data_IF_392169229243
#
_entry.id   IF_392169229243
#
_cell.length_a   1.000
_cell.length_b   1.000
_cell.length_c   1.000
_cell.angle_alpha   90.00
_cell.angle_beta   90.00
_cell.angle_gamma   90.00
#
_symmetry.space_group_name_H-M   'P 1'
#
loop_
_entity.id
_entity.type
_entity.pdbx_description
1 polymer ?
#
# COMPACT_ATOMS: atom_id res chain seq x y z
N UNK A 1 23.97 6.99 -8.04
CA UNK A 1 23.47 5.46 -7.01
C UNK A 1 22.24 5.40 -6.36
N UNK A 2 21.72 6.88 -5.95
CA UNK A 2 20.70 6.30 -4.75
C UNK A 2 19.23 6.38 -5.92
N UNK A 3 18.93 7.59 -7.16
CA UNK A 3 18.17 7.01 -8.05
C UNK A 3 18.21 5.67 -8.51
N UNK A 4 18.97 5.34 -9.14
CA UNK A 4 18.95 3.94 -10.22
C UNK A 4 18.13 2.95 -8.69
N UNK A 5 18.89 2.87 -7.36
CA UNK A 5 18.11 2.14 -6.54
C UNK A 5 16.90 2.42 -6.39
N UNK A 6 16.27 3.47 -6.14
CA UNK A 6 14.76 4.06 -6.06
C UNK A 6 14.02 3.47 -7.26
N UNK A 7 14.72 3.86 -8.71
CA UNK A 7 13.99 2.83 -9.58
C UNK A 7 13.72 1.59 -9.34
N UNK A 8 14.58 0.58 -9.52
CA UNK A 8 14.80 -0.41 -8.93
C UNK A 8 13.77 -1.04 -8.11
N UNK A 9 13.98 -0.68 -7.12
CA UNK A 9 13.24 -1.31 -6.04
C UNK A 9 11.86 -0.93 -6.12
N UNK A 10 11.13 0.63 -6.40
CA UNK A 10 9.66 1.04 -7.00
C UNK A 10 9.56 -0.22 -7.84
N UNK A 11 10.14 -0.41 -8.80
CA UNK A 11 10.09 -1.19 -10.06
C UNK A 11 9.88 -2.47 -9.31
N UNK A 12 10.16 -3.09 -8.19
CA UNK A 12 10.38 -4.50 -8.09
C UNK A 12 9.57 -4.37 -6.98
N UNK A 13 9.05 -4.05 -6.22
CA UNK A 13 8.10 -3.38 -5.12
C UNK A 13 6.43 -3.97 -5.60
N UNK A 14 6.64 -2.94 -7.43
CA UNK A 14 4.97 -2.73 -8.33
C UNK A 14 4.99 -3.91 -9.05
N UNK A 15 6.10 -4.84 -9.09
CA UNK A 15 6.07 -6.06 -9.77
C UNK A 15 5.57 -7.27 -8.85
N UNK A 16 5.51 -7.46 -7.51
CA UNK A 16 5.34 -7.83 -6.65
C UNK A 16 3.85 -7.71 -6.22
N UNK A 17 3.56 -6.18 -6.23
CA UNK A 17 1.96 -5.90 -5.43
C UNK A 17 1.41 -6.26 -7.43
N UNK A 18 1.52 -6.54 -8.10
CA UNK A 18 0.88 -6.59 -9.11
C UNK A 18 0.54 -8.00 -9.55
N UNK A 19 1.16 -8.84 -9.16
CA UNK A 19 1.39 -10.60 -8.99
C UNK A 19 0.65 -10.80 -8.06
N UNK A 20 0.74 -10.23 -6.56
CA UNK A 20 0.40 -10.86 -5.42
C UNK A 20 -1.12 -10.22 -4.83
N UNK A 21 -1.25 -8.94 -5.50
CA UNK A 21 -2.21 -8.34 -4.91
C UNK A 21 -2.12 -6.49 -4.11
N UNK A 22 -0.46 -7.02 -2.98
CA UNK A 22 -0.21 -5.86 -2.16
C UNK A 22 1.46 -6.07 -1.93
N UNK A 23 1.36 -4.83 -0.97
CA UNK A 23 3.01 -5.58 -0.57
C UNK A 23 4.00 -4.41 -1.32
N UNK A 24 3.80 -3.93 -2.32
CA UNK A 24 4.29 -2.94 -3.23
C UNK A 24 4.82 -1.74 -1.93
N UNK A 25 3.73 -0.91 -1.35
CA UNK A 25 3.78 -0.43 -0.38
C UNK A 25 5.16 -0.65 1.03
N UNK A 26 4.49 -1.46 1.46
CA UNK A 26 5.33 -2.33 2.20
C UNK A 26 6.78 -2.65 2.01
N UNK A 27 7.39 -2.37 1.01
CA UNK A 27 8.60 -2.71 0.29
C UNK A 27 8.93 -1.36 -0.10
N UNK A 28 8.44 -0.16 -0.30
CA UNK A 28 9.30 0.82 -1.21
C UNK A 28 9.09 1.65 0.60
N UNK A 29 8.28 1.75 1.45
CA UNK A 29 8.07 2.79 2.46
C UNK A 29 9.75 2.67 3.42
N UNK A 30 10.14 1.59 3.41
CA UNK A 30 11.24 1.49 4.75
C UNK A 30 12.64 2.42 4.08
N UNK A 31 12.82 1.87 1.90
CA UNK A 31 14.13 2.32 1.65
C UNK A 31 13.73 4.10 1.18
N UNK A 32 12.26 4.43 1.24
CA UNK A 32 12.00 5.72 0.65
C UNK A 32 12.19 6.25 2.13
N UNK A 33 12.00 5.67 3.63
CA UNK A 33 12.40 6.40 4.74
C UNK A 33 13.65 7.12 4.90
N UNK A 34 14.51 5.98 4.07
CA UNK A 34 15.95 6.22 4.75
C UNK A 34 16.71 6.93 3.34
N UNK A 35 15.84 7.39 2.78
CA UNK A 35 16.51 8.63 1.38
C UNK A 35 15.76 9.87 1.92
N UNK A 36 14.42 9.97 1.87
CA UNK A 36 14.28 11.67 2.43
C UNK A 36 13.42 11.67 3.64
N UNK A 37 13.26 10.45 4.88
CA UNK A 37 12.99 10.67 5.79
C UNK A 37 11.84 10.22 5.81
N UNK A 38 10.95 9.59 7.22
CA UNK A 38 9.96 8.83 7.12
C UNK A 38 8.72 10.03 6.81
N UNK A 39 8.68 11.50 7.35
CA UNK A 39 7.51 12.24 7.21
C UNK A 39 7.36 12.78 5.63
N UNK A 40 8.11 12.99 5.18
CA UNK A 40 8.74 12.74 3.72
C UNK A 40 7.85 11.62 2.71
N UNK A 41 8.86 10.36 3.29
CA UNK A 41 8.46 9.32 2.52
C UNK A 41 6.65 8.95 2.47
N UNK A 42 6.29 9.41 3.07
CA UNK A 42 4.42 8.72 3.19
C UNK A 42 4.10 9.57 2.19
N UNK A 43 3.99 10.70 2.22
CA UNK A 43 3.82 11.70 1.16
C UNK A 43 3.86 11.21 -0.35
N UNK A 44 5.48 10.89 -0.31
CA UNK A 44 6.03 10.66 -1.22
C UNK A 44 5.77 9.22 -2.23
N UNK A 45 5.51 8.23 -1.18
CA UNK A 45 5.21 6.96 -1.54
C UNK A 45 3.94 6.98 -2.05
N UNK A 46 2.61 8.47 -1.55
CA UNK A 46 1.65 7.90 -2.40
C UNK A 46 1.51 8.55 -3.50
N UNK A 47 2.11 9.59 -3.74
CA UNK A 47 2.33 9.68 -5.23
C UNK A 47 2.55 8.43 -5.92
N UNK A 48 4.08 7.80 -5.58
CA UNK A 48 4.54 6.63 -6.58
C UNK A 48 3.63 5.96 -6.63
N UNK A 49 2.45 5.22 -5.39
CA UNK A 49 1.34 4.06 -5.53
C UNK A 49 0.38 4.80 -6.23
N UNK A 50 0.13 6.28 -6.59
CA UNK A 50 -0.90 6.69 -7.41
C UNK A 50 -1.10 5.96 -8.98
N UNK A 51 0.56 6.42 -9.22
CA UNK A 51 0.88 5.33 -10.81
C UNK A 51 0.93 3.99 -10.92
N UNK A 52 1.55 3.15 -9.84
CA UNK A 52 1.32 1.90 -9.46
C UNK A 52 0.04 0.79 -9.22
N UNK A 53 -0.48 1.62 -8.88
CA UNK A 53 -2.24 1.57 -8.52
C UNK A 53 -3.34 1.44 -9.97
N UNK A 54 -2.64 3.22 -10.52
CA UNK A 54 -3.86 2.78 -11.66
C UNK A 54 -3.35 2.44 -12.64
N UNK A 55 -1.93 1.83 -13.23
CA UNK A 55 -1.50 0.49 -14.18
C UNK A 55 -2.22 -0.65 -13.33
N UNK A 56 -2.05 -1.19 -12.46
CA UNK A 56 -2.64 -2.07 -11.83
C UNK A 56 -4.47 -2.64 -12.19
N UNK A 57 -4.67 -1.46 -11.72
CA UNK A 57 -6.55 -1.35 -11.83
C UNK A 57 -6.48 -1.30 -13.65
N UNK A 58 -5.99 -0.65 -14.12
CA UNK A 58 -5.75 -0.11 -16.08
C UNK A 58 -6.01 -1.88 -16.51
N UNK A 59 -5.13 -2.50 -16.08
CA UNK A 59 -4.85 -4.18 -16.94
C UNK A 59 -5.75 -5.04 -16.53
N UNK A 60 -6.56 -4.60 -15.56
CA UNK A 60 -7.81 -5.41 -14.89
C UNK A 60 -9.41 -4.96 -14.85
N UNK A 61 -9.17 -3.67 -16.07
CA UNK A 61 -10.29 -2.80 -15.79
C UNK A 61 -11.67 -3.35 -15.82
N UNK A 62 -11.69 -4.16 -16.72
CA UNK A 62 -12.98 -4.98 -17.39
C UNK A 62 -13.47 -6.16 -15.85
N UNK A 63 -12.98 -6.49 -15.05
CA UNK A 63 -12.74 -7.62 -14.31
C UNK A 63 -13.02 -6.33 -12.52
N UNK A 64 -13.88 -5.52 -12.83
CA UNK A 64 -13.79 -4.18 -11.66
C UNK A 64 -15.69 -5.08 -10.74
N UNK A 65 -15.39 -5.30 -9.62
CA UNK A 65 -16.29 -5.54 -8.79
C UNK A 65 -16.83 -4.55 -8.05
N UNK A 66 -17.51 -3.63 -8.42
CA UNK A 66 -17.77 -2.03 -7.99
C UNK A 66 -18.43 -2.39 -7.10
N UNK A 67 -19.70 -3.19 -6.86
CA UNK A 67 -20.41 -3.46 -5.59
C UNK A 67 -19.74 -3.03 -4.41
N UNK A 68 -18.34 -4.66 -3.78
CA UNK A 68 -17.47 -4.59 -2.91
C UNK A 68 -16.63 -3.03 -2.98
N UNK A 69 -16.09 -2.60 -4.20
CA UNK A 69 -15.69 -1.65 -4.00
C UNK A 69 -16.13 0.06 -3.50
N UNK A 70 -17.43 -0.13 -3.99
CA UNK A 70 -18.27 1.11 -3.59
C UNK A 70 -18.34 1.09 -1.88
N UNK A 71 -18.86 -0.22 -1.43
CA UNK A 71 -18.65 -0.59 0.30
C UNK A 71 -17.40 0.02 0.72
N UNK A 72 -16.24 -0.15 0.20
CA UNK A 72 -15.23 -0.11 0.58
C UNK A 72 -14.67 1.30 0.84
N UNK A 73 -15.02 2.00 -0.40
CA UNK A 73 -14.72 3.29 -0.44
C UNK A 73 -15.40 4.21 0.14
N UNK A 74 -16.86 3.57 0.76
CA UNK A 74 -17.67 4.27 1.73
C UNK A 74 -17.10 4.59 3.08
N UNK A 75 -16.42 3.25 3.56
CA UNK A 75 -15.20 3.76 5.28
C UNK A 75 -14.16 4.12 4.84
N UNK A 76 -13.21 3.76 4.00
CA UNK A 76 -12.21 4.00 3.48
C UNK A 76 -11.69 5.87 2.79
N UNK A 77 -12.61 6.05 2.44
CA UNK A 77 -12.56 7.81 2.34
C UNK A 77 -12.58 8.52 3.31
N UNK A 78 -13.69 8.47 4.30
CA UNK A 78 -13.96 9.61 5.62
C UNK A 78 -12.65 9.22 6.40
N UNK A 79 -11.78 7.92 6.46
CA UNK A 79 -11.04 7.38 7.55
C UNK A 79 -9.89 7.79 6.95
N UNK A 80 -9.73 7.48 6.08
CA UNK A 80 -8.24 8.13 5.25
C UNK A 80 -7.97 9.81 5.01
N UNK A 81 -9.10 10.71 5.06
CA UNK A 81 -8.99 11.84 5.26
C UNK A 81 -8.89 12.16 6.87
N UNK A 82 -9.41 11.67 7.58
CA UNK A 82 -9.16 11.74 8.92
C UNK A 82 -7.56 11.27 9.51
N UNK A 83 -7.07 9.91 9.16
CA UNK A 83 -5.69 9.72 9.70
C UNK A 83 -4.82 10.28 9.06
N UNK A 84 -5.29 11.16 7.57
CA UNK A 84 -3.54 11.87 6.82
C UNK A 84 -3.92 13.28 8.14
N UNK A 85 -5.34 13.50 7.80
CA UNK A 85 -5.13 14.88 8.99
C UNK A 85 -4.14 14.68 10.01
N UNK A 86 -4.38 13.51 11.08
CA UNK A 86 -4.01 13.50 12.10
C UNK A 86 -2.55 13.23 12.13
N UNK A 87 -2.04 12.74 10.41
CA UNK A 87 -0.66 12.42 10.35
C UNK A 87 0.05 13.81 10.33
N UNK A 88 -0.43 14.78 10.03
CA UNK A 88 0.17 16.12 9.67
C UNK A 88 0.66 17.10 11.39
N UNK A 89 -0.09 16.58 12.15
CA UNK A 89 0.23 16.89 13.65
C UNK A 89 1.81 15.69 14.19
N UNK A 90 2.06 14.68 13.74
CA UNK A 90 2.57 13.87 13.98
C UNK A 90 3.79 14.55 14.22
N UNK A 91 4.89 14.06 14.48
CA UNK A 91 6.55 14.23 14.88
C UNK A 91 6.97 12.98 14.07
N UNK A 92 7.96 12.78 13.56
CA UNK A 92 9.16 11.30 13.20
C UNK A 92 8.94 10.43 14.10
N UNK A 93 8.98 10.70 15.13
CA UNK A 93 9.55 8.89 16.20
C UNK A 93 8.03 8.55 16.01
N UNK A 94 6.93 9.25 16.20
CA UNK A 94 5.94 8.68 16.41
C UNK A 94 5.27 7.92 15.00
N UNK A 95 5.57 8.63 14.38
CA UNK A 95 5.21 8.00 13.01
C UNK A 95 6.09 6.53 12.71
N UNK A 96 7.99 7.18 13.06
CA UNK A 96 8.42 5.77 13.00
C UNK A 96 7.98 4.61 13.47
N UNK A 97 7.02 4.69 14.64
CA UNK A 97 6.98 3.91 15.52
C UNK A 97 5.56 3.16 15.16
N UNK A 98 4.67 4.21 14.44
CA UNK A 98 3.58 3.49 14.03
C UNK A 98 3.30 2.84 12.81
N UNK A 99 4.31 3.17 11.95
CA UNK A 99 4.99 2.55 10.85
C UNK A 99 5.35 1.35 10.94
N UNK A 100 6.62 1.53 11.89
CA UNK A 100 7.17 0.08 12.14
C UNK A 100 6.32 -1.06 13.13
N UNK A 101 5.56 -0.32 13.89
CA UNK A 101 4.58 -1.23 14.56
C UNK A 101 3.37 -1.98 13.49
N UNK A 102 2.77 -1.27 12.65
CA UNK A 102 2.16 -1.58 11.61
C UNK A 102 3.02 -3.04 10.80
N UNK A 103 3.86 -2.82 10.48
CA UNK A 103 5.01 -3.60 9.74
C UNK A 103 4.88 -5.04 10.27
N UNK A 104 5.42 -4.92 11.49
CA UNK A 104 5.53 -6.46 12.37
C UNK A 104 4.23 -6.93 12.68
N UNK A 105 2.84 -5.86 12.95
CA UNK A 105 1.53 -6.57 13.24
C UNK A 105 1.42 -7.29 11.68
N UNK A 106 1.60 -6.49 10.74
CA UNK A 106 1.33 -7.18 9.54
C UNK A 106 1.74 -8.72 9.58
N UNK A 107 3.16 -9.18 9.44
CA UNK A 107 3.77 -10.19 9.90
C UNK A 107 3.14 -11.01 10.90
N UNK A 108 3.36 -10.55 12.01
CA UNK A 108 2.35 -11.55 12.99
C UNK A 108 0.77 -12.07 12.83
N UNK A 109 -0.07 -11.12 12.14
CA UNK A 109 -0.99 -11.02 11.87
C UNK A 109 -1.02 -12.35 11.07
N UNK A 110 0.01 -12.06 9.79
CA UNK A 110 0.05 -13.66 9.03
C UNK A 110 0.52 -15.21 9.34
N UNK A 111 0.85 -15.13 10.35
CA UNK A 111 1.65 -16.30 11.06
C UNK A 111 0.56 -16.59 11.67
N UNK A 112 -0.33 -16.17 12.58
CA UNK A 112 -1.12 -16.76 13.94
C UNK A 112 -2.33 -17.03 12.92
N UNK A 113 -2.56 -17.30 12.11
CA UNK A 113 -3.38 -17.91 10.97
C UNK A 113 -4.55 -17.98 11.74
N UNK A 114 -5.15 -16.48 11.92
CA UNK A 114 -6.25 -16.21 12.31
C UNK A 114 -7.36 -15.99 11.18
N UNK A 115 -6.90 -16.25 9.78
CA UNK A 115 -7.49 -16.05 8.82
C UNK A 115 -8.67 -17.14 8.67
N UNK A 116 -9.50 -17.26 10.15
CA UNK A 116 -11.02 -18.25 9.97
C UNK A 116 -11.28 -17.57 8.42
N UNK A 117 -11.99 -18.19 7.71
CA UNK A 117 -12.71 -17.84 6.33
C UNK A 117 -13.76 -16.82 6.96
N UNK A 118 -13.98 -15.45 7.25
CA UNK A 118 -14.82 -14.72 7.42
C UNK A 118 -15.37 -14.46 6.55
N UNK A 119 -16.54 -14.74 5.62
CA UNK A 119 -17.54 -14.56 4.54
C UNK A 119 -18.18 -13.44 5.10
N UNK A 120 -16.79 -12.08 4.24
CA UNK A 120 -17.37 -10.35 4.37
C UNK A 120 -18.39 -10.03 3.21
N UNK A 121 -19.70 -10.80 3.38
CA UNK A 121 -20.26 -9.80 2.40
C UNK A 121 -20.14 -8.59 2.00
N UNK A 122 -20.77 -7.88 1.26
CA UNK A 122 -20.82 -6.44 0.56
C UNK A 122 -20.58 -5.48 2.03
N UNK A 123 -21.77 -5.61 3.03
CA UNK A 123 -21.56 -4.37 3.95
C UNK A 123 -20.58 -4.73 4.89
N UNK A 124 -19.61 -6.00 5.12
CA UNK A 124 -18.58 -6.25 5.83
C UNK A 124 -17.06 -5.33 5.09
N UNK A 125 -17.10 -5.23 4.02
CA UNK A 125 -16.15 -4.12 3.33
C UNK A 125 -16.37 -2.64 3.88
N UNK A 126 -17.70 -2.12 4.19
CA UNK A 126 -17.16 -0.87 4.74
C UNK A 126 -16.18 -0.52 6.30
N UNK A 127 -16.39 -1.73 6.91
CA UNK A 127 -15.24 -1.81 8.23
C UNK A 127 -14.20 -2.38 7.60
N UNK A 128 -13.84 -2.89 6.24
CA UNK A 128 -12.37 -3.26 5.50
C UNK A 128 -11.77 -1.90 4.97
N UNK A 129 -12.78 -0.61 4.45
CA UNK A 129 -12.91 0.02 3.86
C UNK A 129 -11.86 1.23 5.32
N UNK A 130 -13.02 1.11 6.48
CA UNK A 130 -12.37 1.93 7.68
C UNK A 130 -11.04 1.73 8.38
N UNK A 131 -10.85 0.31 8.44
CA UNK A 131 -9.84 0.34 8.73
C UNK A 131 -8.50 0.31 7.90
N UNK A 132 -8.29 -0.19 6.93
CA UNK A 132 -7.39 0.14 5.90
C UNK A 132 -7.68 1.72 5.72
N UNK A 133 -8.23 2.60 5.25
CA UNK A 133 -8.42 3.94 5.17
C UNK A 133 -7.62 4.60 6.47
N UNK A 134 -8.24 3.99 7.53
CA UNK A 134 -7.16 4.96 8.97
C UNK A 134 -6.11 4.39 9.01
N UNK A 135 -5.57 3.23 8.78
CA UNK A 135 -4.35 2.68 9.08
C UNK A 135 -3.34 3.24 7.39
N UNK A 136 -3.57 3.41 6.54
CA UNK A 136 -3.19 3.50 5.51
C UNK A 136 -2.73 5.37 5.28
N UNK A 137 -3.56 5.93 6.03
CA UNK A 137 -3.64 7.70 6.35
C UNK A 137 -2.13 7.97 7.30
N UNK A 138 -2.45 7.25 8.44
CA UNK A 138 -1.49 7.12 9.22
C UNK A 138 0.25 6.64 8.83
N UNK A 139 0.14 5.19 8.26
CA UNK A 139 1.09 4.24 7.92
C UNK A 139 2.19 4.91 6.41
N UNK A 140 0.81 5.61 5.69
CA UNK A 140 1.04 5.20 4.42
C UNK A 140 1.10 4.16 3.23
N UNK A 141 0.94 2.68 4.24
CA UNK A 141 0.13 1.45 3.51
C UNK A 141 -0.60 0.74 4.51
N UNK A 142 -1.43 0.20 3.80
CA UNK A 142 -2.42 -0.71 4.34
C UNK A 142 -3.16 -1.72 3.24
N UNK A 143 -1.86 -1.82 2.37
CA UNK A 143 -2.29 -2.74 1.55
C UNK A 143 -2.51 -4.19 1.86
N UNK A 144 -1.67 -4.50 3.00
CA UNK A 144 -2.34 -5.91 3.57
C UNK A 144 -4.14 -5.81 3.97
N UNK A 145 -4.16 -4.99 4.65
CA UNK A 145 -5.93 -4.87 5.35
C UNK A 145 -6.54 -5.06 4.36
N UNK A 146 -6.74 -3.84 3.07
CA UNK A 146 -7.05 -3.83 1.93
C UNK A 146 -7.04 -5.68 1.26
N UNK A 147 -5.98 -6.13 1.08
CA UNK A 147 -6.25 -7.16 0.58
C UNK A 147 -6.88 -8.53 1.59
N UNK A 148 -6.62 -8.38 2.47
CA UNK A 148 -7.74 -9.33 3.49
C UNK A 148 -8.80 -9.25 3.26
N UNK A 149 -9.77 -8.05 3.13
CA UNK A 149 -11.26 -7.49 3.17
C UNK A 149 -11.83 -8.74 1.25
N UNK A 150 -10.52 -7.86 0.47
CA UNK A 150 -11.46 -8.02 -1.01
C UNK A 150 -10.23 -9.72 -1.04
N UNK A 151 -9.79 -10.53 -0.60
CA UNK A 151 -9.53 -11.84 -0.52
C UNK A 151 -11.07 -12.55 -0.06
N UNK A 152 -11.13 -11.70 1.02
CA UNK A 152 -12.34 -12.59 1.48
C UNK A 152 -13.97 -12.72 0.43
N UNK A 153 -13.66 -11.90 -0.84
CA UNK A 153 -14.72 -12.01 -1.35
C UNK A 153 -14.69 -13.29 -2.20
N UNK A 154 -13.25 -14.03 -2.21
CA UNK A 154 -12.94 -15.38 -3.40
C UNK A 154 -13.44 -14.73 -4.66
N UNK A 155 -12.93 -13.58 -5.28
CA UNK A 155 -12.99 -12.94 -6.44
C UNK A 155 -12.00 -14.08 -7.35
N UNK A 156 -12.35 -13.84 -8.71
CA UNK A 156 -10.84 -14.35 -9.72
C UNK A 156 -9.74 -13.35 -9.04
N UNK A 157 -8.44 -13.69 -9.31
CA UNK A 157 -7.29 -13.56 -9.07
C UNK A 157 -7.19 -12.13 -10.05
N UNK A 158 -7.68 -11.75 -11.18
CA UNK A 158 -7.53 -10.59 -11.73
C UNK A 158 -8.82 -9.29 -11.46
N UNK A 159 -9.96 -10.14 -10.90
CA UNK A 159 -10.97 -9.00 -10.30
C UNK A 159 -10.79 -8.60 -9.01
N UNK A 160 -9.70 -9.27 -8.34
CA UNK A 160 -9.03 -9.47 -6.88
C UNK A 160 -8.12 -8.37 -7.00
N UNK A 161 -7.06 -8.06 -7.64
CA UNK A 161 -5.87 -7.42 -8.01
C UNK A 161 -6.56 -6.01 -8.39
N UNK A 162 -7.62 -6.01 -9.63
CA UNK A 162 -7.77 -4.90 -10.04
C UNK A 162 -8.55 -3.68 -9.38
N UNK A 163 -9.90 -4.63 -8.45
CA UNK A 163 -10.83 -3.78 -7.62
C UNK A 163 -9.94 -3.42 -6.64
N UNK A 164 -9.18 -3.92 -5.88
CA UNK A 164 -8.44 -3.95 -4.98
C UNK A 164 -7.50 -2.28 -4.95
N UNK A 165 -6.79 -2.23 -6.61
CA UNK A 165 -5.82 -1.44 -6.52
C UNK A 165 -6.82 -0.15 -7.17
N UNK A 166 -7.89 -0.50 -7.46
CA UNK A 166 -8.60 1.54 -7.74
C UNK A 166 -9.14 1.34 -6.55
N UNK A 167 -9.11 0.55 -5.35
CA UNK A 167 -9.67 1.17 -4.16
C UNK A 167 -8.74 1.75 -3.63
N UNK A 168 -7.56 1.37 -3.64
CA UNK A 168 -6.21 2.09 -3.11
C UNK A 168 -6.13 3.05 -3.95
N UNK A 169 -6.11 3.08 -5.26
CA UNK A 169 -5.51 4.66 -5.93
C UNK A 169 -6.69 5.66 -5.68
N UNK A 170 -7.88 5.70 -5.44
CA UNK A 170 -8.88 6.18 -5.00
C UNK A 170 -8.82 6.71 -3.66
N UNK A 171 -8.10 5.79 -2.86
CA UNK A 171 -7.36 6.08 -1.54
C UNK A 171 -6.44 6.84 -1.72
N UNK A 172 -4.84 6.85 -2.25
CA UNK A 172 -4.12 7.43 -2.57
C UNK A 172 -4.45 8.74 -3.22
N UNK A 173 -5.44 9.30 -3.91
CA UNK A 173 -5.81 10.08 -4.57
C UNK A 173 -6.20 11.10 -3.47
N UNK A 174 -7.06 10.62 -2.67
CA UNK A 174 -7.70 11.39 -1.23
C UNK A 174 -6.96 11.59 -0.51
N UNK A 175 -5.62 10.87 -0.35
CA UNK A 175 -4.63 11.07 0.85
C UNK A 175 -4.08 12.40 0.57
N UNK A 176 -3.42 12.64 -1.31
CA UNK A 176 -2.32 12.98 -1.91
C UNK A 176 -2.73 14.65 -1.24
N UNK A 177 -4.50 14.93 -1.79
CA UNK A 177 -5.45 16.16 -1.23
C UNK A 177 -5.15 16.74 -0.11
N UNK A 178 -5.33 15.66 1.06
CA UNK A 178 -5.13 15.95 2.42
C UNK A 178 -3.56 15.85 2.48
N UNK A 179 -2.62 15.63 2.67
CA UNK A 179 -1.36 15.78 2.62
C UNK A 179 -0.78 17.19 1.11
N UNK A 180 -1.40 17.89 0.39
CA UNK A 180 -1.03 19.04 -0.14
C UNK A 180 -1.96 20.06 0.77
N UNK A 181 -3.03 20.23 1.51
CA UNK A 181 -3.91 20.99 2.41
C UNK A 181 -2.59 21.15 3.54
N UNK A 182 -1.89 19.77 4.29
CA UNK A 182 -1.15 20.33 5.20
C UNK A 182 0.21 20.31 4.73
N UNK A 183 1.12 20.85 3.43
CA UNK A 183 1.98 21.01 3.36
C UNK A 183 3.10 20.00 2.63
N UNK A 184 2.36 18.46 3.21
CA UNK A 184 3.21 17.58 3.46
C UNK A 184 3.99 17.08 2.22
N UNK A 185 3.41 17.94 1.04
CA UNK A 185 3.98 17.70 -0.18
C UNK A 185 4.85 18.55 -0.89
N UNK A 186 6.49 18.07 -0.92
CA UNK A 186 7.10 19.62 -1.65
C UNK A 186 7.17 18.86 -3.10
N UNK A 187 8.02 19.87 -3.51
CA UNK A 187 7.80 19.75 -5.17
C UNK A 187 9.04 18.58 -5.08
N UNK A 188 9.89 18.44 -4.33
CA UNK A 188 11.32 17.23 -4.35
C UNK A 188 10.32 16.18 -4.11
N UNK A 189 9.63 15.84 -3.30
CA UNK A 189 8.87 14.61 -2.84
C UNK A 189 8.04 14.54 -4.30
N UNK A 190 7.23 15.38 -4.69
CA UNK A 190 6.33 15.20 -6.19
C UNK A 190 7.45 14.27 -6.95
N UNK A 191 8.50 14.79 -7.28
CA UNK A 191 9.22 14.74 -8.11
C UNK A 191 10.29 13.16 -7.81
N UNK A 192 10.82 12.98 -6.47
CA UNK A 192 11.19 11.52 -6.45
C UNK A 192 9.58 10.33 -6.12
N UNK A 193 8.66 10.84 -6.42
CA UNK A 193 7.05 10.05 -5.98
C UNK A 193 6.76 10.32 -7.25
N UNK A 194 6.71 10.73 -8.85
CA UNK A 194 6.60 10.30 -10.08
C UNK A 194 7.58 10.01 -10.58
N UNK A 195 9.27 10.16 -10.39
CA UNK A 195 10.09 9.06 -11.05
C UNK A 195 9.98 7.69 -10.64
N UNK A 196 9.51 7.13 -9.60
CA UNK A 196 9.28 6.15 -8.55
C UNK A 196 8.24 5.36 -9.33
N UNK A 197 7.30 6.05 -9.42
CA UNK A 197 5.73 5.82 -9.92
C UNK A 197 5.68 5.71 -11.45
N UNK A 198 6.60 6.02 -12.38
CA UNK A 198 6.76 5.67 -13.83
C UNK A 198 7.43 4.52 -14.03
N UNK A 199 8.39 3.98 -12.47
CA UNK A 199 8.97 2.87 -12.59
C UNK A 199 8.15 1.28 -11.89
N UNK A 200 7.18 2.17 -11.17
CA UNK A 200 5.96 1.49 -10.87
C UNK A 200 5.25 1.17 -11.90
N UNK A 201 4.76 1.63 -12.77
CA UNK A 201 4.08 0.83 -14.29
C UNK A 201 4.74 -0.31 -14.64
N UNK A 202 5.89 -0.08 -14.89
CA UNK A 202 7.02 -0.82 -15.78
C UNK A 202 6.91 -2.08 -14.82
N UNK A 203 6.74 -2.06 -13.76
CA UNK A 203 6.74 -3.28 -12.63
C UNK A 203 5.75 -3.92 -12.55
N UNK A 204 4.35 -2.85 -12.73
CA UNK A 204 3.17 -3.82 -12.05
C UNK A 204 2.75 -4.08 -13.96
N UNK A 205 3.12 -4.21 -14.78
CA UNK A 205 3.06 -4.83 -16.12
C UNK A 205 3.85 -6.10 -16.27
N UNK A 206 5.25 -6.38 -15.59
CA UNK A 206 5.78 -7.05 -15.31
C UNK A 206 5.15 -8.01 -14.59
N UNK A 207 4.32 -7.67 -13.07
CA UNK A 207 3.93 -8.31 -12.08
C UNK A 207 2.46 -9.18 -12.68
N UNK A 208 2.20 -8.78 -13.27
CA UNK A 208 0.68 -8.55 -14.98
C UNK A 208 1.14 -10.13 -15.47
N UNK A 209 2.70 -10.25 -16.20
CA UNK A 209 2.54 -11.39 -17.02
C UNK A 209 3.03 -12.40 -16.02
N UNK A 210 3.29 -12.16 -14.70
CA UNK A 210 3.73 -13.20 -13.45
C UNK A 210 2.86 -13.72 -13.22
N UNK A 211 1.42 -12.93 -12.69
CA UNK A 211 0.42 -13.39 -12.34
C UNK A 211 0.33 -15.09 -11.98
N UNK A 212 0.24 -15.50 -11.84
CA UNK A 212 -0.30 -17.23 -11.95
C UNK A 212 1.26 -18.23 -12.07
N UNK A 213 2.01 -17.58 -12.52
CA UNK A 213 3.29 -17.80 -12.40
C UNK A 213 4.60 -18.26 -11.25
N UNK A 214 4.52 -17.21 -10.22
CA UNK A 214 5.37 -17.26 -9.18
C UNK A 214 4.36 -17.92 -8.18
N UNK A 215 5.57 -18.73 -7.05
CA UNK A 215 5.05 -19.75 -5.88
C UNK A 215 5.17 -18.29 -5.02
N UNK A 216 3.84 -18.20 -4.74
CA UNK A 216 3.42 -16.62 -3.48
C UNK A 216 4.32 -17.17 -2.49
N UNK A 217 4.72 -17.97 -1.79
CA UNK A 217 5.00 -18.36 -0.46
C UNK A 217 6.27 -17.83 -0.17
N UNK A 218 7.33 -18.25 -1.15
CA UNK A 218 8.79 -18.11 -1.50
C UNK A 218 9.55 -16.78 -1.20
N UNK A 219 8.27 -15.95 -2.30
CA UNK A 219 8.26 -14.87 -2.39
C UNK A 219 8.01 -13.40 -0.80
N UNK A 220 6.77 -14.27 -0.68
CA UNK A 220 6.17 -13.46 0.34
C UNK A 220 7.16 -13.86 1.78
N UNK A 221 8.02 -14.96 1.74
CA UNK A 221 8.99 -15.14 2.71
C UNK A 221 10.14 -14.10 2.81
N UNK A 222 10.55 -13.56 1.64
CA UNK A 222 11.69 -12.88 1.57
C UNK A 222 11.20 -11.27 1.80
N UNK A 223 9.94 -11.17 1.21
CA UNK A 223 9.53 -9.92 1.57
C UNK A 223 9.25 -9.65 3.18
N UNK A 224 8.82 -10.50 3.84
CA UNK A 224 8.81 -10.76 5.51
C UNK A 224 10.15 -10.18 6.29
N UNK A 225 11.00 -11.13 5.54
CA UNK A 225 12.35 -10.86 6.58
C UNK A 225 12.42 -9.33 6.41
N UNK A 226 12.73 -9.20 5.30
CA UNK A 226 12.64 -7.85 5.06
C UNK A 226 11.96 -6.34 5.54
N UNK A 227 10.48 -7.06 5.69
CA UNK A 227 9.36 -6.27 6.99
C UNK A 227 9.60 -6.10 8.08
N UNK A 228 10.02 -7.09 8.58
CA UNK A 228 10.27 -7.10 10.09
C UNK A 228 11.42 -6.81 10.41
N UNK A 229 12.50 -6.94 9.72
CA UNK A 229 13.80 -6.09 9.77
C UNK A 229 14.21 -4.55 9.55
N UNK A 230 13.12 -4.21 8.36
CA UNK A 230 12.47 -2.99 8.34
C UNK A 230 11.73 -2.53 9.79
N UNK A 231 10.42 -2.62 9.82
CA UNK A 231 9.99 -3.08 11.09
C UNK A 231 10.43 -2.68 12.39
N UNK A 232 11.25 -3.60 12.64
CA UNK A 232 11.68 -2.98 13.91
C UNK A 232 13.06 -2.17 13.85
N UNK A 233 13.62 -2.26 12.83
CA UNK A 233 14.22 -0.57 13.16
C UNK A 233 13.77 0.36 13.03
N UNK A 234 12.65 0.62 12.37
CA UNK A 234 11.82 1.71 12.62
C UNK A 234 11.04 2.09 13.86
N UNK A 235 10.87 0.78 14.49
CA UNK A 235 10.65 1.25 15.81
C UNK A 235 11.03 1.34 16.87
N UNK A 236 12.60 0.76 17.19
CA UNK A 236 13.55 0.89 18.18
C UNK A 236 15.13 1.57 18.10
N UNK A 237 15.26 2.17 16.05
CA UNK A 237 16.57 2.67 16.31
C UNK A 237 16.10 4.27 15.34
N UNK A 238 15.26 4.51 16.03
CA UNK A 238 14.51 5.90 14.91
C UNK A 238 15.26 7.09 15.27
#
# INVERSE_FOLDING_TARGET
>A
MEYLLLFVVAYLAATVSASVGFGGALIFLPILANIVGIKEAVPVLTVAQIFGNASRFWFGRHELQWKPILYFLAGSIPFAILSSSLYSGLNADWVFKLVGGFLVLVVVYRHLNVAKKVELGNPGMVLGGTLTGFLSGLTGSAGPTGALFFLGLNLPPVAYVASDAFASLVLHLTKIVVYSKYSLVTTKGLLVGTFAGVAMIGGSYTGKLLLSRISKEKFLMVVEGLIVVFGLQMMFLA
#
